data_IF_544633022008
#
_entry.id   IF_544633022008
#
_cell.length_a   1.000
_cell.length_b   1.000
_cell.length_c   1.000
_cell.angle_alpha   90.00
_cell.angle_beta   90.00
_cell.angle_gamma   90.00
#
_symmetry.space_group_name_H-M   'P 1'
#
loop_
_entity.id
_entity.type
_entity.pdbx_description
1 polymer ?
#
# COMPACT_ATOMS: atom_id res chain seq x y z
N UNK A 1 -21.32 25.45 9.61
CA UNK A 1 -20.47 24.16 10.08
C UNK A 1 -19.88 23.40 8.73
N UNK A 2 -18.58 23.37 8.43
CA UNK A 2 -17.94 22.82 7.64
C UNK A 2 -17.39 21.57 7.98
N UNK A 3 -17.89 20.21 7.78
CA UNK A 3 -16.87 18.88 8.32
C UNK A 3 -16.60 18.00 7.07
N UNK A 4 -14.88 18.19 7.61
CA UNK A 4 -14.93 16.78 6.73
C UNK A 4 -15.20 15.37 7.06
N UNK A 5 -16.18 14.67 6.58
CA UNK A 5 -16.10 13.43 6.62
C UNK A 5 -15.07 12.30 6.28
N UNK A 6 -14.20 11.95 6.68
CA UNK A 6 -13.64 10.51 5.96
C UNK A 6 -13.30 9.12 6.69
N UNK A 7 -12.75 8.25 6.07
CA UNK A 7 -12.67 6.78 6.41
C UNK A 7 -12.41 6.11 5.35
N UNK A 8 -12.22 4.62 5.44
CA UNK A 8 -12.12 3.57 5.23
C UNK A 8 -13.53 3.70 3.88
N UNK A 9 -13.34 3.48 2.65
CA UNK A 9 -14.78 3.09 1.56
C UNK A 9 -15.20 1.78 1.97
N UNK A 10 -14.13 1.25 2.64
CA UNK A 10 -14.89 -0.42 3.02
C UNK A 10 -13.77 -0.95 4.17
N UNK A 11 -14.12 -2.02 5.09
CA UNK A 11 -13.47 -2.04 6.44
C UNK A 11 -12.00 -2.88 5.96
N UNK A 12 -10.59 -2.52 6.14
CA UNK A 12 -9.45 -3.30 5.47
C UNK A 12 -9.63 -4.44 5.98
N UNK A 13 -9.73 -5.32 5.01
CA UNK A 13 -9.07 -6.63 4.18
C UNK A 13 -7.67 -6.85 5.20
N UNK A 14 -7.53 -8.17 5.73
CA UNK A 14 -6.30 -8.13 6.52
C UNK A 14 -5.71 -8.23 4.84
N UNK A 15 -4.84 -7.87 5.09
CA UNK A 15 -3.99 -7.47 3.74
C UNK A 15 -3.36 -9.01 2.79
N UNK A 16 -4.33 -9.04 1.81
CA UNK A 16 -3.80 -9.95 0.37
C UNK A 16 -4.36 -11.84 1.07
N UNK A 17 -4.93 -12.11 -0.08
CA UNK A 17 -5.49 -13.56 0.07
C UNK A 17 -4.18 -14.47 -0.57
N UNK A 18 -3.81 -14.92 0.96
CA UNK A 18 -2.76 -16.46 0.58
C UNK A 18 -4.13 -17.36 0.21
N UNK A 19 -4.07 -18.28 -0.76
CA UNK A 19 -5.14 -18.84 -0.79
C UNK A 19 -5.33 -20.04 0.58
N UNK A 20 -6.39 -20.03 1.41
CA UNK A 20 -7.36 -20.32 1.43
C UNK A 20 -8.67 -20.08 2.05
N UNK A 21 -9.65 -20.05 2.07
CA UNK A 21 -11.00 -19.90 3.20
C UNK A 21 -11.31 -18.95 3.60
N UNK A 22 -10.91 -17.50 3.67
CA UNK A 22 -11.37 -16.59 4.36
C UNK A 22 -12.18 -15.87 3.59
N UNK A 23 -13.84 -15.60 2.73
CA UNK A 23 -14.19 -14.65 2.10
C UNK A 23 -14.30 -13.29 2.83
N UNK A 24 -14.32 -12.98 1.57
CA UNK A 24 -14.52 -11.41 1.52
C UNK A 24 -15.62 -11.38 2.60
N UNK A 25 -15.20 -10.87 3.65
CA UNK A 25 -16.71 -10.01 4.56
C UNK A 25 -17.62 -9.48 3.36
N UNK A 26 -18.46 -10.16 2.90
CA UNK A 26 -19.00 -9.85 1.66
C UNK A 26 -19.76 -8.23 2.72
N UNK A 27 -19.27 -6.92 2.05
CA UNK A 27 -19.39 -5.69 2.50
C UNK A 27 -20.44 -5.88 3.66
N UNK A 28 -20.07 -5.74 4.68
CA UNK A 28 -20.91 -5.99 6.07
C UNK A 28 -22.38 -5.58 5.84
N UNK A 29 -23.53 -6.88 5.64
CA UNK A 29 -24.92 -6.86 5.47
C UNK A 29 -25.22 -5.81 6.90
N UNK A 30 -25.09 -4.27 7.08
CA UNK A 30 -25.33 -3.25 8.69
C UNK A 30 -24.09 -2.80 8.20
N UNK A 31 -22.98 -2.74 8.18
CA UNK A 31 -21.84 -1.93 7.80
C UNK A 31 -22.29 -0.69 6.96
N UNK A 32 -22.64 1.11 8.04
CA UNK A 32 -22.55 2.04 7.21
C UNK A 32 -21.82 1.89 6.20
N UNK A 33 -22.14 2.94 4.85
CA UNK A 33 -20.76 3.45 4.34
C UNK A 33 -20.43 4.89 4.27
N UNK A 34 -19.50 5.58 3.79
CA UNK A 34 -19.16 7.01 3.79
C UNK A 34 -20.41 7.56 3.02
N UNK A 35 -21.04 7.26 2.48
CA UNK A 35 -22.35 7.81 1.83
C UNK A 35 -23.24 7.52 2.46
N UNK A 36 -23.83 6.56 3.33
CA UNK A 36 -24.85 6.63 4.49
C UNK A 36 -24.35 7.67 5.36
N UNK A 37 -22.88 7.53 6.22
CA UNK A 37 -22.74 8.56 6.99
C UNK A 37 -22.88 10.05 6.69
N UNK A 38 -22.60 10.50 5.37
CA UNK A 38 -22.65 11.36 4.94
C UNK A 38 -24.14 12.26 4.68
N UNK A 39 -25.50 11.01 4.41
CA UNK A 39 -26.59 11.41 4.29
C UNK A 39 -27.26 11.47 5.73
N UNK A 40 -27.03 10.94 6.66
CA UNK A 40 -27.42 11.44 8.02
C UNK A 40 -26.74 12.06 8.40
N UNK A 41 -25.20 12.70 8.23
CA UNK A 41 -24.92 13.73 8.97
C UNK A 41 -25.01 15.17 7.98
N UNK A 42 -25.60 14.85 6.53
CA UNK A 42 -26.53 16.39 6.34
C UNK A 42 -26.89 17.22 6.37
N UNK A 43 -28.19 16.70 7.18
CA UNK A 43 -28.97 17.64 7.88
C UNK A 43 -28.15 18.45 9.08
N UNK A 44 -26.90 18.41 9.48
CA UNK A 44 -26.32 19.04 10.60
C UNK A 44 -25.51 20.05 10.18
N UNK A 45 -24.70 19.48 8.86
CA UNK A 45 -23.32 20.70 8.46
C UNK A 45 -23.42 20.23 6.85
N UNK A 46 -22.51 21.25 6.67
CA UNK A 46 -22.06 21.07 5.39
C UNK A 46 -20.81 19.86 5.00
N UNK A 47 -20.76 19.24 4.26
CA UNK A 47 -19.73 18.34 4.26
C UNK A 47 -19.20 18.28 3.01
N UNK A 48 -17.87 17.98 3.35
CA UNK A 48 -16.99 17.64 2.42
C UNK A 48 -16.01 15.95 2.85
N UNK A 49 -16.17 15.15 1.83
CA UNK A 49 -16.35 13.90 1.74
C UNK A 49 -15.17 13.42 0.88
N UNK A 50 -14.36 12.56 1.76
CA UNK A 50 -12.71 12.41 1.55
C UNK A 50 -12.87 10.99 1.57
N UNK A 51 -12.94 9.73 0.69
CA UNK A 51 -12.91 8.34 0.66
C UNK A 51 -11.03 8.53 1.03
N UNK A 52 -10.46 7.61 2.07
CA UNK A 52 -8.93 6.81 2.24
C UNK A 52 -9.22 5.61 1.71
N UNK A 53 -8.16 4.82 1.44
CA UNK A 53 -8.08 3.37 1.24
C UNK A 53 -6.70 2.77 1.17
N UNK A 54 -6.11 2.23 2.29
CA UNK A 54 -4.34 1.81 2.49
C UNK A 54 -4.24 0.80 0.89
N UNK A 55 -5.24 0.19 0.45
CA UNK A 55 -4.73 -1.25 0.06
C UNK A 55 -6.21 -1.71 -0.66
N UNK A 56 -5.64 -2.16 -1.51
CA UNK A 56 -6.64 -3.47 -2.61
C UNK A 56 -7.49 -2.30 -3.61
N UNK A 57 -8.65 -2.93 -4.45
CA UNK A 57 -9.47 -1.86 -5.44
C UNK A 57 -9.86 -0.76 -4.69
N UNK A 58 -10.16 -0.72 -3.74
CA UNK A 58 -10.18 0.79 -3.19
C UNK A 58 -9.43 1.74 -3.37
N UNK A 59 -7.74 1.75 -3.25
CA UNK A 59 -6.93 2.72 -3.30
C UNK A 59 -6.80 3.21 -4.93
N UNK A 60 -7.26 2.29 -5.97
CA UNK A 60 -7.46 3.18 -7.21
C UNK A 60 -8.86 3.95 -7.16
N UNK A 61 -10.25 3.15 -6.46
CA UNK A 61 -10.82 4.37 -6.30
C UNK A 61 -11.01 5.65 -6.18
N UNK A 62 -10.26 5.54 -4.79
CA UNK A 62 -10.10 6.71 -3.77
C UNK A 62 -9.28 8.10 -4.56
N UNK A 63 -8.41 7.53 -5.78
CA UNK A 63 -7.93 8.09 -6.25
C UNK A 63 -8.67 8.66 -7.77
N UNK A 64 -9.91 8.42 -8.08
CA UNK A 64 -10.87 8.53 -8.95
C UNK A 64 -11.13 10.25 -9.75
N UNK A 65 -11.69 11.01 -8.22
CA UNK A 65 -11.40 12.32 -7.95
C UNK A 65 -10.44 13.57 -8.85
N UNK A 66 -9.02 13.09 -8.78
CA UNK A 66 -7.90 13.14 -9.26
C UNK A 66 -6.86 12.59 -10.04
N UNK A 67 -7.13 11.51 -10.55
CA UNK A 67 -6.72 10.85 -11.76
C UNK A 67 -7.94 10.48 -12.55
N UNK A 68 -8.42 10.82 -12.89
CA UNK A 68 -9.96 10.49 -13.70
C UNK A 68 -9.36 9.53 -15.14
N UNK A 69 -8.59 10.23 -15.59
CA UNK A 69 -8.42 8.96 -16.72
C UNK A 69 -7.95 7.50 -16.30
N UNK A 70 -8.82 6.67 -16.92
CA UNK A 70 -8.34 4.94 -16.86
C UNK A 70 -7.93 4.30 -18.20
N UNK A 71 -6.82 4.01 -17.41
CA UNK A 71 -6.30 2.92 -18.89
C UNK A 71 -6.81 1.61 -18.58
N UNK A 72 -7.15 0.75 -19.43
CA UNK A 72 -7.18 -0.79 -19.92
C UNK A 72 -6.14 -1.32 -19.71
N UNK A 73 -5.47 -2.30 -19.49
CA UNK A 73 -4.12 -3.08 -20.27
C UNK A 73 -4.66 -4.63 -19.73
N UNK A 74 -3.72 -5.17 -20.34
CA UNK A 74 -4.06 -6.78 -20.21
C UNK A 74 -2.43 -7.39 -19.66
N UNK A 75 -2.03 -7.78 -18.69
CA UNK A 75 -0.52 -8.44 -17.98
C UNK A 75 -0.49 -10.28 -18.17
N UNK A 76 0.34 -10.66 -18.37
CA UNK A 76 0.67 -11.84 -17.97
C UNK A 76 0.62 -12.51 -16.87
N UNK A 77 -0.28 -13.26 -16.18
CA UNK A 77 -0.51 -14.06 -15.27
C UNK A 77 -0.06 -15.05 -15.23
N UNK A 78 -0.43 -15.85 -14.16
CA UNK A 78 0.03 -17.72 -13.63
C UNK A 78 -0.48 -18.56 -14.60
N UNK A 79 0.27 -19.69 -15.25
CA UNK A 79 -0.14 -20.41 -16.27
C UNK A 79 0.24 -19.91 -17.67
N UNK A 80 0.31 -18.58 -17.76
CA UNK A 80 0.06 -17.95 -19.42
C UNK A 80 -1.27 -17.43 -19.76
N UNK A 81 -1.72 -17.41 -18.34
CA UNK A 81 -2.97 -16.07 -18.26
C UNK A 81 -2.96 -15.13 -18.75
N UNK A 82 -3.75 -14.48 -19.57
CA UNK A 82 -4.34 -12.70 -19.32
C UNK A 82 -4.89 -12.33 -18.69
N UNK A 83 -4.50 -11.08 -17.63
CA UNK A 83 -4.96 -10.96 -16.81
C UNK A 83 -5.60 -9.20 -16.91
N UNK A 84 -6.29 -8.84 -16.88
CA UNK A 84 -7.15 -7.62 -17.46
C UNK A 84 -6.44 -6.90 -15.69
N UNK A 85 -6.26 -5.83 -16.23
CA UNK A 85 -5.95 -4.59 -15.17
C UNK A 85 -6.25 -2.73 -15.27
N UNK A 86 -6.85 -2.61 -14.57
CA UNK A 86 -6.54 -0.85 -14.70
C UNK A 86 -5.74 -0.25 -14.23
N UNK A 87 -5.59 1.02 -14.53
CA UNK A 87 -4.38 1.92 -14.00
C UNK A 87 -5.19 3.39 -13.80
N UNK A 88 -4.94 4.16 -13.17
CA UNK A 88 -5.54 5.41 -13.45
C UNK A 88 -3.93 6.37 -13.48
N UNK A 89 -4.49 7.62 -14.60
CA UNK A 89 -3.59 8.50 -14.58
C UNK A 89 -3.79 9.59 -14.85
N UNK A 90 -2.99 10.77 -13.53
CA UNK A 90 -2.95 12.32 -13.63
C UNK A 90 -2.02 12.91 -14.61
N UNK A 91 -2.73 13.63 -15.60
CA UNK A 91 -1.31 14.22 -16.48
C UNK A 91 -2.16 16.09 -16.31
N UNK A 92 -2.93 16.31 -15.48
CA UNK A 92 -2.99 17.62 -14.92
C UNK A 92 -3.30 17.93 -13.61
N UNK A 93 -3.35 19.11 -12.80
CA UNK A 93 -3.41 19.54 -11.29
C UNK A 93 -5.47 19.33 -11.70
N UNK A 94 -6.01 19.77 -10.34
CA UNK A 94 -7.36 20.22 -9.99
C UNK A 94 -7.30 21.68 -10.58
N UNK A 95 -6.90 22.30 -11.35
CA UNK A 95 -7.16 23.35 -11.99
C UNK A 95 -6.79 23.29 -13.37
N UNK A 96 -6.56 22.33 -14.48
CA UNK A 96 -6.76 22.20 -15.29
C UNK A 96 -4.93 22.33 -16.33
N UNK A 97 -3.83 22.75 -15.03
CA UNK A 97 -2.73 22.91 -15.73
C UNK A 97 -1.66 21.72 -16.09
N UNK A 98 -0.96 21.34 -16.90
CA UNK A 98 -0.68 20.12 -17.05
C UNK A 98 0.31 20.18 -16.19
N UNK A 99 0.80 18.58 -15.59
CA UNK A 99 1.45 18.27 -14.65
C UNK A 99 2.69 16.93 -15.09
N UNK A 100 3.46 16.91 -14.32
CA UNK A 100 3.76 15.51 -14.87
C UNK A 100 3.25 14.01 -14.61
N UNK A 101 3.21 13.65 -15.74
CA UNK A 101 1.99 12.23 -15.64
C UNK A 101 2.36 11.48 -14.39
N UNK A 102 1.27 10.95 -14.00
CA UNK A 102 1.29 9.98 -12.58
C UNK A 102 0.42 8.86 -13.10
N UNK A 103 0.93 7.84 -12.70
CA UNK A 103 0.58 6.67 -13.16
C UNK A 103 -0.14 5.86 -12.04
N UNK A 104 -1.15 5.12 -11.13
CA UNK A 104 -1.13 4.44 -10.19
C UNK A 104 -1.71 3.34 -10.49
N UNK A 105 -1.32 2.36 -10.06
CA UNK A 105 -1.72 1.01 -9.91
C UNK A 105 -1.46 0.12 -8.88
N UNK A 106 -2.31 -1.38 -8.87
CA UNK A 106 -2.72 -1.86 -7.64
C UNK A 106 -1.75 -3.38 -7.89
N UNK A 107 -1.22 -3.83 -6.96
CA UNK A 107 -1.04 -4.70 -7.04
C UNK A 107 -2.16 -6.27 -6.84
N UNK A 108 -2.58 -5.82 -5.84
CA UNK A 108 -3.95 -7.06 -6.00
C UNK A 108 -4.63 -7.29 -6.95
N UNK A 109 -4.46 -6.67 -8.41
CA UNK A 109 -5.25 -6.92 -9.64
C UNK A 109 -4.58 -7.97 -10.11
N UNK A 110 -3.18 -8.59 -9.79
CA UNK A 110 -2.53 -9.35 -10.50
C UNK A 110 -2.69 -10.86 -9.59
N UNK A 111 -2.79 -11.84 -9.52
CA UNK A 111 -2.91 -12.63 -8.40
C UNK A 111 -0.63 -13.20 -8.74
N UNK A 112 -0.31 -13.68 -7.49
CA UNK A 112 0.75 -14.44 -7.55
C UNK A 112 0.89 -15.59 -8.44
N UNK A 113 1.67 -16.04 -8.93
CA UNK A 113 2.18 -16.76 -9.79
C UNK A 113 3.37 -18.12 -9.54
N UNK A 114 3.79 -19.24 -10.44
CA UNK A 114 4.03 -20.54 -10.07
C UNK A 114 3.39 -21.31 -9.26
N UNK A 115 4.25 -22.65 -9.04
CA UNK A 115 3.72 -23.24 -8.75
C UNK A 115 3.52 -23.57 -7.16
N UNK A 116 2.84 -24.57 -6.82
CA UNK A 116 2.84 -24.97 -5.47
C UNK A 116 3.62 -25.83 -4.88
N UNK A 117 4.03 -25.75 -3.73
CA UNK A 117 4.98 -27.02 -2.93
C UNK A 117 5.08 -27.63 -1.92
N UNK A 118 5.11 -28.43 -1.53
CA UNK A 118 5.38 -28.86 0.00
C UNK A 118 6.83 -28.95 0.67
N UNK A 119 6.38 -28.93 1.87
CA UNK A 119 7.78 -28.67 2.87
C UNK A 119 7.80 -30.25 3.94
N UNK A 120 9.36 -30.97 2.82
CA UNK A 120 9.38 -32.36 3.43
C UNK A 120 8.75 -33.42 2.72
N UNK A 121 8.96 -34.45 3.08
CA UNK A 121 8.32 -36.06 3.17
C UNK A 121 7.56 -36.50 3.82
N UNK A 122 6.92 -35.64 4.45
CA UNK A 122 5.87 -36.33 5.86
C UNK A 122 4.52 -36.49 5.22
N UNK A 123 3.62 -36.51 6.25
CA UNK A 123 2.43 -36.71 5.62
C UNK A 123 1.61 -36.33 7.21
N UNK A 124 0.27 -35.39 6.84
CA UNK A 124 0.68 -34.60 5.93
C UNK A 124 1.57 -33.40 6.12
N UNK A 125 2.09 -32.99 4.31
CA UNK A 125 2.82 -31.84 4.31
C UNK A 125 1.97 -30.96 4.23
N UNK A 126 2.31 -29.86 5.26
CA UNK A 126 2.03 -28.33 4.69
C UNK A 126 2.39 -27.55 3.39
N UNK A 127 1.65 -27.42 2.42
CA UNK A 127 1.69 -27.02 1.49
C UNK A 127 2.12 -25.63 1.30
N UNK A 128 2.97 -25.14 -0.21
CA UNK A 128 3.52 -23.52 0.26
C UNK A 128 2.42 -23.33 -1.50
N UNK A 129 1.82 -22.59 -0.79
CA UNK A 129 1.32 -21.53 -2.17
C UNK A 129 2.02 -21.22 -3.35
N UNK A 130 1.89 -20.52 -4.57
CA UNK A 130 2.69 -20.04 -5.52
C UNK A 130 2.47 -17.83 -4.98
N UNK A 131 3.74 -18.02 -4.87
CA UNK A 131 3.97 -16.96 -4.58
C UNK A 131 5.00 -16.04 -5.37
N UNK A 132 5.17 -15.89 -6.54
CA UNK A 132 5.79 -15.07 -7.06
C UNK A 132 5.19 -13.70 -7.96
N UNK A 133 5.87 -12.72 -7.47
CA UNK A 133 5.44 -10.91 -7.79
C UNK A 133 5.51 -10.67 -9.37
N UNK A 134 6.37 -11.94 -10.20
CA UNK A 134 5.95 -11.35 -11.66
C UNK A 134 5.15 -10.62 -12.33
N UNK A 135 3.95 -11.17 -12.40
CA UNK A 135 3.28 -10.65 -12.79
C UNK A 135 2.38 -9.11 -12.78
N UNK A 136 3.03 -8.62 -10.85
CA UNK A 136 3.36 -7.42 -10.75
C UNK A 136 4.70 -6.47 -11.77
N UNK A 137 5.33 -7.38 -12.28
CA UNK A 137 6.95 -6.07 -12.36
C UNK A 137 6.04 -6.33 -14.23
N UNK A 138 5.03 -7.02 -14.24
CA UNK A 138 4.43 -6.67 -16.02
C UNK A 138 3.74 -5.57 -15.75
N UNK A 139 2.94 -5.54 -14.42
CA UNK A 139 2.19 -4.26 -14.20
C UNK A 139 2.68 -3.26 -14.04
N UNK A 140 3.96 -3.33 -13.47
CA UNK A 140 4.68 -2.29 -13.28
C UNK A 140 5.10 -1.81 -14.88
N UNK A 141 5.98 -2.67 -15.66
CA UNK A 141 6.69 -2.19 -17.47
C UNK A 141 5.64 -1.35 -17.61
N UNK A 142 3.94 -1.93 -17.53
CA UNK A 142 3.10 -1.32 -18.61
C UNK A 142 3.00 -0.07 -17.84
N UNK A 143 3.01 0.29 -16.52
CA UNK A 143 2.62 1.25 -15.65
C UNK A 143 3.92 2.37 -15.82
N UNK A 144 5.01 2.04 -16.57
CA UNK A 144 6.27 2.47 -16.49
C UNK A 144 6.07 3.22 -17.92
N UNK A 145 5.39 2.81 -18.67
CA UNK A 145 4.89 2.99 -20.30
C UNK A 145 3.95 3.93 -20.57
N UNK A 146 2.98 3.88 -19.96
CA UNK A 146 2.04 4.57 -19.75
C UNK A 146 2.23 6.03 -18.63
N UNK A 147 2.73 5.65 -18.18
CA UNK A 147 3.63 6.92 -17.74
C UNK A 147 4.78 8.15 -17.92
N UNK A 148 4.97 7.79 -19.69
CA UNK A 148 5.98 8.56 -20.24
C UNK A 148 5.09 9.74 -21.12
N UNK A 149 5.79 10.99 -21.15
CA UNK A 149 4.61 12.12 -22.14
C UNK A 149 4.85 11.82 -23.17
N UNK A 150 3.81 12.99 -23.86
CA UNK A 150 4.18 12.75 -25.51
C UNK A 150 5.57 12.62 -26.56
N UNK A 151 6.20 13.18 -25.46
CA UNK A 151 7.92 13.71 -25.91
C UNK A 151 8.91 11.82 -25.05
N UNK A 152 8.40 11.41 -24.51
CA UNK A 152 8.80 10.07 -24.15
C UNK A 152 9.48 10.35 -22.98
N UNK A 153 9.69 11.75 -22.53
CA UNK A 153 9.96 11.76 -20.85
C UNK A 153 9.30 11.07 -20.02
N UNK A 154 10.32 10.22 -18.77
CA UNK A 154 9.54 9.50 -17.14
C UNK A 154 9.18 10.34 -16.50
N UNK A 155 7.34 9.73 -16.56
CA UNK A 155 6.83 10.11 -15.30
C UNK A 155 6.78 9.66 -14.29
N UNK A 156 5.96 9.69 -13.17
CA UNK A 156 5.28 9.41 -12.05
C UNK A 156 5.06 7.68 -11.70
N UNK A 157 5.48 6.60 -11.24
CA UNK A 157 4.56 5.54 -10.96
C UNK A 157 4.44 5.16 -9.37
N UNK A 158 2.64 5.22 -9.73
CA UNK A 158 2.78 4.96 -7.56
C UNK A 158 2.19 3.00 -7.86
N UNK A 159 2.84 2.49 -7.34
CA UNK A 159 2.14 1.12 -7.00
C UNK A 159 2.00 1.20 -5.32
N UNK A 160 0.83 0.62 -5.43
CA UNK A 160 -0.01 0.40 -4.23
C UNK A 160 0.31 -1.28 -3.90
N UNK A 161 0.90 -1.53 -2.70
CA UNK A 161 1.90 -2.73 -2.07
C UNK A 161 0.45 -4.34 -1.73
N UNK A 162 -0.66 -3.20 -1.28
CA UNK A 162 -1.23 -3.60 0.03
C UNK A 162 -2.48 -4.99 -0.88
N UNK A 163 -2.76 -6.05 0.22
CA UNK A 163 -3.37 -6.71 -0.89
C UNK A 163 -2.95 -8.04 -1.65
N UNK A 164 -1.55 -7.51 -2.02
CA UNK A 164 -0.64 -8.68 -2.74
C UNK A 164 -0.64 -9.74 -2.52
N UNK A 165 -0.80 -11.07 -2.98
CA UNK A 165 -0.61 -12.40 -2.84
C UNK A 165 0.86 -12.76 -2.71
N UNK A 166 1.48 -12.05 -3.71
CA UNK A 166 3.17 -12.42 -3.61
C UNK A 166 3.87 -12.38 -2.58
N UNK A 167 4.88 -13.34 -2.12
CA UNK A 167 5.94 -13.61 -1.22
C UNK A 167 7.21 -14.16 -1.60
N UNK A 168 8.03 -13.23 -2.27
CA UNK A 168 8.98 -13.63 -3.14
C UNK A 168 10.22 -12.49 -2.71
N UNK A 169 9.89 -11.63 -1.95
CA UNK A 169 11.15 -10.85 -1.90
C UNK A 169 10.91 -9.36 -3.14
N UNK A 170 10.26 -9.92 -3.67
CA UNK A 170 9.69 -8.68 -5.07
C UNK A 170 10.51 -9.59 -6.06
N UNK A 171 11.16 -10.43 -5.99
CA UNK A 171 12.16 -11.05 -7.13
C UNK A 171 11.85 -11.22 -8.66
N UNK A 172 10.35 -11.85 -8.63
CA UNK A 172 9.89 -11.97 -9.65
C UNK A 172 9.54 -10.93 -10.45
N UNK A 173 9.11 -9.59 -9.63
CA UNK A 173 8.95 -8.12 -10.45
C UNK A 173 10.17 -7.89 -10.86
N UNK A 174 11.21 -8.04 -10.22
CA UNK A 174 12.74 -7.48 -10.88
C UNK A 174 12.46 -8.08 -12.32
N UNK A 175 12.60 -9.49 -11.88
CA UNK A 175 13.37 -10.03 -13.39
C UNK A 175 11.87 -9.78 -14.45
N UNK A 176 10.99 -9.72 -14.23
CA UNK A 176 9.89 -9.57 -15.16
C UNK A 176 9.86 -7.89 -15.85
N UNK A 177 10.48 -7.25 -15.26
CA UNK A 177 10.59 -5.76 -15.38
C UNK A 177 11.98 -5.81 -16.49
N UNK A 178 12.77 -6.48 -15.85
CA UNK A 178 14.49 -6.31 -16.17
C UNK A 178 14.27 -7.63 -17.58
N UNK A 179 12.92 -8.10 -18.34
CA UNK A 179 13.01 -8.84 -19.39
C UNK A 179 13.45 -10.05 -19.06
N UNK A 180 13.61 -10.54 -17.98
CA UNK A 180 14.58 -12.21 -17.77
C UNK A 180 13.16 -12.72 -17.69
N UNK A 181 14.24 -14.12 -18.36
CA UNK A 181 13.12 -15.72 -18.79
C UNK A 181 12.91 -16.18 -17.45
N UNK A 182 12.35 -16.79 -16.87
CA UNK A 182 11.54 -17.69 -15.73
C UNK A 182 12.65 -18.75 -15.45
N UNK A 183 13.57 -18.71 -14.49
CA UNK A 183 14.53 -19.80 -14.24
C UNK A 183 15.96 -19.55 -14.40
N UNK A 184 16.13 -18.31 -15.25
CA UNK A 184 17.68 -18.30 -15.24
C UNK A 184 19.15 -17.71 -14.14
N UNK A 185 18.70 -17.60 -13.04
CA UNK A 185 19.05 -16.51 -12.67
C UNK A 185 18.82 -17.59 -10.78
N UNK A 186 20.64 -17.81 -10.93
CA UNK A 186 20.93 -18.34 -9.46
C UNK A 186 22.11 -17.56 -9.28
N UNK A 187 22.39 -17.02 -7.90
CA UNK A 187 23.28 -16.67 -7.38
C UNK A 187 23.58 -14.87 -7.92
N UNK A 188 24.10 -14.19 -7.03
CA UNK A 188 24.54 -12.92 -6.81
C UNK A 188 24.61 -12.14 -8.39
N UNK A 189 25.29 -12.36 -9.31
CA UNK A 189 25.80 -11.74 -10.37
C UNK A 189 24.50 -11.82 -11.52
N UNK A 190 24.07 -12.73 -11.10
CA UNK A 190 22.73 -13.15 -12.10
C UNK A 190 21.22 -11.74 -11.46
N UNK A 191 21.53 -11.52 -10.02
CA UNK A 191 20.87 -10.28 -9.63
C UNK A 191 21.06 -8.78 -9.91
N UNK A 192 22.71 -8.79 -10.19
CA UNK A 192 22.90 -7.45 -10.60
C UNK A 192 22.76 -7.58 -11.97
N UNK A 193 22.84 -8.36 -12.47
CA UNK A 193 22.69 -7.84 -13.65
C UNK A 193 21.16 -7.75 -14.69
N UNK A 194 19.98 -8.29 -13.62
CA UNK A 194 18.71 -8.17 -13.57
C UNK A 194 18.43 -6.91 -12.73
N UNK A 195 18.66 -6.39 -11.78
CA UNK A 195 18.73 -5.05 -11.23
C UNK A 195 19.20 -4.23 -12.21
N UNK A 196 20.28 -4.13 -12.64
CA UNK A 196 20.76 -3.53 -13.81
C UNK A 196 19.35 -3.24 -15.07
N UNK A 197 19.53 -4.09 -15.41
CA UNK A 197 17.93 -4.00 -16.29
C UNK A 197 16.88 -3.23 -16.39
N UNK A 198 16.47 -4.26 -15.01
CA UNK A 198 15.27 -3.05 -14.46
C UNK A 198 15.37 -1.44 -14.15
N UNK A 199 16.49 -1.14 -13.87
CA UNK A 199 16.79 0.37 -13.34
C UNK A 199 17.02 0.88 -14.69
N UNK A 200 17.03 0.25 -15.65
CA UNK A 200 17.28 0.65 -17.47
C UNK A 200 15.76 0.93 -17.90
N UNK A 201 15.11 -0.37 -17.93
CA UNK A 201 13.86 -0.64 -18.33
C UNK A 201 12.87 1.03 -17.55
N UNK A 202 13.01 1.00 -16.44
CA UNK A 202 12.35 2.39 -15.39
C UNK A 202 12.80 3.81 -15.97
N UNK A 203 13.90 3.83 -16.97
CA UNK A 203 14.37 4.86 -17.43
C UNK A 203 14.17 6.08 -17.21
N UNK A 204 14.49 6.36 -15.63
CA UNK A 204 14.60 7.35 -14.65
C UNK A 204 13.52 7.96 -14.72
N UNK A 205 11.71 6.43 -14.76
CA UNK A 205 10.56 7.46 -13.81
C UNK A 205 10.53 7.25 -12.70
N UNK A 206 9.90 8.14 -11.62
CA UNK A 206 10.03 8.27 -10.06
C UNK A 206 9.18 6.96 -9.86
N UNK A 207 9.67 5.96 -9.26
CA UNK A 207 8.91 5.18 -8.42
C UNK A 207 8.55 5.39 -7.09
N UNK A 208 7.54 5.27 -6.53
CA UNK A 208 7.30 5.13 -5.41
C UNK A 208 6.24 3.53 -4.76
N UNK A 209 6.14 3.25 -4.00
CA UNK A 209 5.49 2.21 -3.34
C UNK A 209 4.92 2.86 -2.17
N UNK A 210 3.30 2.64 -2.59
CA UNK A 210 2.04 3.15 -1.71
C UNK A 210 1.79 1.69 -0.82
N UNK A 211 2.67 1.95 1.07
CA UNK A 211 2.78 0.76 1.31
C UNK A 211 1.61 0.90 2.30
N UNK A 212 0.87 -0.55 2.50
CA UNK A 212 0.04 -0.41 3.80
C UNK A 212 0.51 -0.41 4.67
N UNK A 213 1.67 -0.89 5.09
CA UNK A 213 1.75 -1.26 6.20
C UNK A 213 3.89 -1.30 6.38
N UNK A 214 3.96 -0.62 8.01
CA UNK A 214 5.28 -0.54 7.96
C UNK A 214 6.18 -1.48 8.07
N UNK A 215 5.77 -2.99 8.17
CA UNK A 215 6.19 -4.38 8.20
C UNK A 215 7.48 -4.00 7.29
N UNK A 216 9.25 -4.35 8.30
CA UNK A 216 9.71 -5.24 7.57
C UNK A 216 10.07 -6.01 6.71
N UNK A 217 10.67 -6.38 5.68
CA UNK A 217 11.17 -7.61 4.54
C UNK A 217 10.95 -8.64 5.55
N UNK A 218 11.99 -8.80 6.55
CA UNK A 218 12.31 -9.87 7.59
C UNK A 218 12.58 -9.16 9.21
N UNK A 219 12.20 -10.77 9.87
CA UNK A 219 13.15 -10.81 11.09
C UNK A 219 11.61 -10.99 12.31
N UNK A 220 11.66 -11.06 13.55
CA UNK A 220 10.23 -11.46 13.89
C UNK A 220 9.05 -10.32 13.84
N UNK A 221 9.13 -9.49 13.20
CA UNK A 221 7.97 -8.32 12.99
C UNK A 221 7.63 -8.92 11.27
N UNK A 222 8.63 -9.19 10.46
CA UNK A 222 9.06 -9.17 8.99
C UNK A 222 7.61 -9.63 8.29
N UNK A 223 7.56 -9.41 7.33
CA UNK A 223 6.68 -9.97 6.10
C UNK A 223 5.86 -11.39 6.41
N UNK A 224 7.00 -12.56 6.51
CA UNK A 224 6.72 -13.79 6.75
C UNK A 224 5.78 -13.88 7.89
N UNK A 225 6.02 -12.90 9.24
CA UNK A 225 5.36 -13.23 10.70
C UNK A 225 3.93 -12.70 10.74
N UNK A 226 3.42 -12.31 9.75
CA UNK A 226 2.89 -11.83 9.39
C UNK A 226 1.21 -12.61 8.84
N UNK A 227 1.71 -13.66 8.05
CA UNK A 227 1.06 -14.58 7.67
C UNK A 227 0.34 -15.61 8.07
N UNK A 228 0.44 -15.59 9.70
CA UNK A 228 -0.13 -16.19 11.09
C UNK A 228 -1.69 -15.66 10.65
N UNK A 229 -1.62 -13.95 10.39
CA UNK A 229 -3.36 -13.82 10.17
C UNK A 229 -3.98 -14.25 9.31
N UNK A 230 -3.05 -14.78 8.17
CA UNK A 230 -3.68 -15.63 6.83
C UNK A 230 -3.96 -17.39 7.22
N UNK A 231 -3.69 -17.41 8.28
CA UNK A 231 -3.94 -18.92 8.35
C UNK A 231 -2.42 -19.83 8.27
N UNK A 232 -1.56 -19.37 7.49
CA UNK A 232 -0.44 -20.08 6.88
C UNK A 232 0.24 -20.52 8.95
N UNK A 233 0.73 -21.92 8.28
CA UNK A 233 1.37 -22.74 9.34
C UNK A 233 2.77 -22.02 9.40
N UNK A 234 3.04 -22.12 11.26
CA UNK A 234 4.51 -21.72 11.33
C UNK A 234 5.71 -22.02 10.55
N UNK A 235 5.56 -23.34 10.34
CA UNK A 235 6.78 -23.89 9.77
C UNK A 235 6.97 -23.30 8.26
N UNK A 236 5.74 -23.29 7.56
CA UNK A 236 5.60 -22.44 6.15
C UNK A 236 6.03 -20.79 6.52
N UNK A 237 5.49 -20.50 7.23
CA UNK A 237 5.93 -19.53 7.49
C UNK A 237 7.48 -18.77 7.48
N UNK A 238 7.83 -19.98 8.71
CA UNK A 238 9.61 -19.90 8.87
C UNK A 238 10.58 -20.62 6.65
N UNK A 239 9.58 -21.22 6.80
CA UNK A 239 10.19 -21.42 5.49
C UNK A 239 10.52 -20.67 4.48
N UNK A 240 9.73 -19.54 4.30
CA UNK A 240 9.36 -18.41 3.51
C UNK A 240 10.55 -17.43 4.25
N UNK A 241 10.52 -17.34 5.36
CA UNK A 241 11.27 -16.18 6.16
C UNK A 241 12.51 -16.61 5.49
N UNK A 242 13.32 -17.76 5.37
CA UNK A 242 14.59 -18.32 5.20
C UNK A 242 14.69 -18.02 3.56
N UNK A 243 13.96 -18.05 2.45
CA UNK A 243 13.52 -17.76 1.39
C UNK A 243 14.15 -16.36 1.05
N UNK A 244 12.82 -15.43 1.47
CA UNK A 244 13.21 -14.21 1.57
C UNK A 244 14.64 -13.38 1.92
N UNK A 245 15.00 -13.91 2.90
CA UNK A 245 16.06 -14.14 3.66
C UNK A 245 17.53 -13.83 2.63
N UNK A 246 17.32 -15.14 1.53
CA UNK A 246 18.30 -15.53 0.90
C UNK A 246 18.36 -14.60 -0.85
N UNK A 247 17.12 -14.03 -0.69
CA UNK A 247 16.68 -12.71 -1.82
C UNK A 247 17.43 -11.17 -1.64
N UNK A 248 17.30 -11.46 -0.07
CA UNK A 248 17.82 -10.57 0.08
C UNK A 248 19.00 -10.08 0.43
N UNK A 249 19.49 -10.95 0.94
CA UNK A 249 21.38 -11.28 0.92
C UNK A 249 21.85 -10.80 -0.62
N UNK A 250 21.45 -11.53 -1.70
CA UNK A 250 21.69 -11.53 -3.00
C UNK A 250 21.36 -9.90 -3.64
N UNK A 251 20.16 -9.83 -3.26
CA UNK A 251 19.95 -8.18 -3.68
C UNK A 251 20.32 -7.21 -3.29
N UNK A 252 21.17 -7.37 -1.73
CA UNK A 252 21.84 -6.04 -0.61
C UNK A 252 23.05 -6.04 -1.59
N UNK A 253 24.30 -7.25 -1.91
CA UNK A 253 24.80 -7.44 -2.88
C UNK A 253 25.15 -6.70 -3.76
N UNK A 254 24.02 -7.33 -4.56
CA UNK A 254 24.24 -6.55 -6.09
C UNK A 254 23.68 -5.11 -5.57
N UNK A 255 23.25 -4.65 -5.21
CA UNK A 255 22.70 -2.86 -4.75
C UNK A 255 24.29 -2.21 -4.25
N UNK A 256 24.86 -2.46 -3.34
CA UNK A 256 26.21 -2.06 -3.28
C UNK A 256 27.57 -1.94 -4.00
N UNK A 257 27.46 -4.11 -5.11
CA UNK A 257 28.13 -3.69 -6.28
C UNK A 257 27.75 -2.65 -7.63
N UNK A 258 26.32 -2.40 -7.75
CA UNK A 258 26.23 -1.51 -8.79
C UNK A 258 26.47 -0.24 -7.96
N UNK A 259 26.15 0.77 -6.71
CA UNK A 259 26.74 1.79 -6.37
C UNK A 259 28.27 1.90 -5.99
N UNK A 260 28.93 1.04 -6.04
CA UNK A 260 30.48 1.13 -6.12
C UNK A 260 31.15 1.28 -7.53
N UNK A 261 30.34 0.62 -8.72
CA UNK A 261 30.58 0.90 -10.02
C UNK A 261 30.96 2.39 -10.47
N UNK A 262 30.56 3.23 -9.95
CA UNK A 262 30.43 4.85 -10.10
C UNK A 262 30.41 5.16 -11.21
N UNK A 263 29.17 4.42 -12.11
CA UNK A 263 28.91 5.10 -13.73
C UNK A 263 27.35 5.70 -13.68
N UNK A 264 26.05 5.93 -12.36
CA UNK A 264 24.79 6.05 -12.38
C UNK A 264 24.91 7.65 -11.92
N UNK A 265 24.81 8.36 -12.82
CA UNK A 265 24.31 9.72 -13.03
C UNK A 265 22.13 9.53 -12.74
N UNK A 266 22.15 9.60 -11.62
CA UNK A 266 20.89 9.91 -11.29
C UNK A 266 20.24 9.43 -9.76
N UNK A 267 19.74 10.50 -8.87
CA UNK A 267 18.93 10.01 -7.65
C UNK A 267 19.89 9.40 -6.83
N UNK A 268 20.37 11.02 -6.56
CA UNK A 268 21.45 11.06 -4.62
C UNK A 268 19.96 10.44 -3.45
N UNK A 269 20.09 9.39 -3.36
CA UNK A 269 20.02 8.50 -1.82
C UNK A 269 19.82 9.55 -1.03
N UNK A 270 18.74 10.40 -0.67
CA UNK A 270 19.10 11.61 0.33
C UNK A 270 19.35 11.28 1.99
N UNK A 271 20.39 11.73 2.34
CA UNK A 271 21.19 11.04 3.69
C UNK A 271 22.70 10.49 3.39
N UNK A 272 23.33 10.89 3.31
CA UNK A 272 24.82 10.52 3.04
C UNK A 272 25.48 10.48 4.31
N UNK A 273 24.90 9.44 5.47
CA UNK A 273 25.69 8.93 6.48
C UNK A 273 27.18 8.37 5.92
N UNK A 274 28.26 8.65 6.63
CA UNK A 274 29.43 8.62 5.82
C UNK A 274 30.22 7.12 6.41
N UNK A 275 29.19 6.41 7.19
CA UNK A 275 29.38 4.56 7.46
C UNK A 275 28.15 4.29 7.17
N UNK A 276 27.42 4.81 5.84
CA UNK A 276 26.22 3.94 5.54
C UNK A 276 27.08 3.57 3.98
N UNK A 277 28.03 3.84 3.46
CA UNK A 277 28.51 3.17 2.41
C UNK A 277 28.96 1.84 2.02
N UNK A 278 29.25 1.40 3.34
CA UNK A 278 29.27 -0.16 3.37
C UNK A 278 28.34 -0.94 3.58
N UNK A 279 27.02 -0.54 3.95
CA UNK A 279 25.53 -1.08 4.62
C UNK A 279 24.33 -0.26 3.72
N UNK A 280 24.80 0.00 2.90
CA UNK A 280 23.43 0.23 1.76
C UNK A 280 22.35 -0.57 1.35
N UNK A 281 22.79 -1.82 1.10
CA UNK A 281 22.64 -2.76 0.76
C UNK A 281 21.65 -3.80 1.83
N UNK A 282 21.99 -3.95 3.22
CA UNK A 282 22.04 -4.69 4.15
C UNK A 282 20.90 -3.82 5.36
N UNK A 283 20.50 -2.64 4.38
CA UNK A 283 19.36 -1.89 5.03
C UNK A 283 17.81 -1.73 4.03
N UNK A 284 17.90 -2.54 3.03
CA UNK A 284 16.67 -2.45 2.65
C UNK A 284 15.52 -3.39 2.59
N UNK A 285 16.18 -4.43 3.66
CA UNK A 285 15.05 -5.51 4.19
C UNK A 285 14.75 -4.89 5.41
N UNK A 286 15.30 -3.94 6.19
CA UNK A 286 14.93 -3.24 7.46
C UNK A 286 13.93 -1.47 7.13
N UNK A 287 13.92 -1.72 5.83
CA UNK A 287 13.34 -0.36 5.71
C UNK A 287 11.71 -0.51 6.13
N UNK A 288 11.22 0.53 6.76
CA UNK A 288 9.59 0.38 6.66
C UNK A 288 9.33 0.37 5.95
N UNK A 289 8.56 -0.68 6.12
CA UNK A 289 7.60 -0.76 4.69
C UNK A 289 8.30 -1.91 3.65
N UNK A 290 8.98 -2.17 3.77
CA UNK A 290 10.21 -3.04 2.54
C UNK A 290 9.51 -4.41 2.84
N UNK A 291 8.30 -4.71 3.81
CA UNK A 291 7.75 -6.55 4.05
C UNK A 291 6.87 -6.03 3.12
N UNK A 292 6.03 -4.96 2.48
CA UNK A 292 4.58 -4.83 2.25
C UNK A 292 4.34 -5.46 0.46
N UNK A 293 3.42 -5.84 0.75
CA UNK A 293 3.03 -6.86 -0.24
C UNK A 293 4.04 -8.01 -0.52
N UNK A 294 4.41 -8.83 0.20
CA UNK A 294 5.50 -10.04 0.61
C UNK A 294 6.63 -9.86 -0.22
N UNK A 295 7.23 -8.63 -0.22
CA UNK A 295 8.41 -7.83 -0.47
C UNK A 295 8.75 -6.86 -1.68
N UNK A 296 7.42 -6.40 -2.25
CA UNK A 296 7.24 -5.58 -3.10
C UNK A 296 8.02 -3.90 -2.65
N UNK A 297 8.08 -3.99 -1.91
CA UNK A 297 8.68 -2.54 -1.26
C UNK A 297 10.16 -2.47 -1.20
N UNK A 298 10.44 -3.58 -0.75
CA UNK A 298 12.05 -4.05 -0.75
C UNK A 298 12.53 -3.91 -2.41
N UNK A 299 11.25 -4.72 -3.18
CA UNK A 299 11.81 -4.42 -4.72
C UNK A 299 12.24 -3.04 -5.37
N UNK A 300 10.94 -2.02 -4.87
CA UNK A 300 10.92 -0.75 -4.90
C UNK A 300 12.26 -0.06 -4.64
N UNK A 301 12.53 -0.05 -3.82
CA UNK A 301 13.52 0.19 -2.70
C UNK A 301 14.87 0.00 -3.41
N UNK A 302 15.31 -1.33 -3.56
CA UNK A 302 16.21 -1.85 -4.34
C UNK A 302 16.53 -1.18 -5.89
N UNK A 303 15.07 -0.70 -6.67
CA UNK A 303 15.34 -0.05 -7.46
C UNK A 303 15.69 1.42 -7.40
N UNK A 304 15.71 1.72 -6.12
CA UNK A 304 15.90 3.09 -5.99
C UNK A 304 14.91 4.24 -5.91
N UNK A 305 13.51 3.68 -5.83
CA UNK A 305 11.95 3.88 -5.24
C UNK A 305 11.91 4.71 -4.08
N UNK A 306 11.06 5.36 -3.94
CA UNK A 306 10.45 5.80 -2.26
C UNK A 306 9.67 4.70 -1.55
N UNK A 307 9.57 4.35 -0.41
CA UNK A 307 8.32 3.98 0.45
C UNK A 307 7.75 4.71 0.96
N UNK A 308 6.60 5.00 0.46
CA UNK A 308 5.41 6.00 1.25
C UNK A 308 4.68 5.50 2.00
N UNK A 309 3.82 5.42 3.19
CA UNK A 309 2.67 4.72 3.31
C UNK A 309 1.35 5.40 2.60
N UNK A 310 1.02 4.16 2.03
CA UNK A 310 -0.72 4.43 0.92
C UNK A 310 -1.52 5.73 1.18
N UNK A 311 -1.94 5.90 2.88
CA UNK A 311 -2.94 6.90 3.33
C UNK A 311 -2.30 8.24 2.91
N UNK A 312 -0.56 8.30 3.16
CA UNK A 312 -0.19 9.09 2.76
C UNK A 312 -0.04 10.14 1.45
N UNK A 313 0.23 8.88 0.77
CA UNK A 313 -0.08 9.15 -0.67
C UNK A 313 -1.65 9.76 -1.27
N UNK A 314 -2.50 9.01 -0.43
CA UNK A 314 -3.58 9.34 -1.16
C UNK A 314 -4.19 10.99 -0.42
N UNK A 315 -3.90 11.05 0.99
CA UNK A 315 -4.12 12.39 1.85
C UNK A 315 -3.35 13.60 0.97
N UNK A 316 -1.86 13.50 0.46
CA UNK A 316 -1.22 14.21 -0.31
C UNK A 316 -2.00 14.48 -2.06
N UNK A 317 -2.44 13.59 -2.74
CA UNK A 317 -2.44 13.49 -3.94
C UNK A 317 -4.28 14.15 -3.94
N UNK A 318 -5.23 13.86 -3.03
CA UNK A 318 -6.50 14.39 -2.72
C UNK A 318 -6.64 15.48 -1.99
N UNK A 319 -5.52 16.48 -1.25
CA UNK A 319 -5.39 17.24 -1.13
C UNK A 319 -5.94 17.46 0.32
N UNK A 320 -5.78 16.65 0.94
CA UNK A 320 -6.59 16.76 2.54
C UNK A 320 -6.06 17.89 3.63
N UNK A 321 -4.98 18.33 3.16
CA UNK A 321 -4.35 19.43 4.61
C UNK A 321 -5.34 20.61 3.76
N UNK A 322 -5.58 20.74 2.56
CA UNK A 322 -5.86 22.02 1.95
C UNK A 322 -7.22 22.03 2.18
N UNK A 323 -7.84 20.67 2.14
CA UNK A 323 -9.63 20.14 2.54
C UNK A 323 -9.65 20.93 4.15
N UNK A 324 -8.89 20.20 5.18
CA UNK A 324 -9.02 20.37 6.21
C UNK A 324 -8.53 22.05 6.45
N UNK A 325 -8.28 22.60 6.11
CA UNK A 325 -7.82 24.11 6.09
C UNK A 325 -9.12 25.50 5.83
N UNK A 326 -10.14 24.25 5.22
CA UNK A 326 -11.57 25.21 5.09
C UNK A 326 -12.45 24.24 6.27
N UNK A 327 -12.17 23.69 6.83
CA UNK A 327 -13.09 22.56 7.88
C UNK A 327 -13.51 22.81 8.96
N UNK A 328 -14.81 22.86 9.78
CA UNK A 328 -14.72 23.16 11.40
C UNK A 328 -14.05 21.90 12.61
N UNK A 329 -14.43 20.78 11.97
CA UNK A 329 -14.76 19.53 12.69
C UNK A 329 -13.93 18.27 11.36
N UNK A 330 -13.38 17.35 11.97
CA UNK A 330 -13.07 15.90 10.84
C UNK A 330 -14.34 14.76 11.64
N UNK A 331 -14.67 14.07 10.81
CA UNK A 331 -15.36 13.18 11.13
C UNK A 331 -14.56 11.82 10.57
N UNK A 332 -14.14 10.77 11.05
CA UNK A 332 -13.35 9.18 10.85
C UNK A 332 -14.56 8.68 10.83
N UNK A 333 -15.11 8.00 9.81
CA UNK A 333 -15.70 6.38 9.97
C UNK A 333 -14.80 4.84 9.80
N UNK A 334 -15.04 4.61 11.07
CA UNK A 334 -14.06 3.76 10.98
C UNK A 334 -14.76 2.26 11.25
N UNK A 335 -14.52 0.70 10.87
CA UNK A 335 -14.61 -0.37 11.61
C UNK A 335 -14.20 -0.33 12.85
N UNK A 336 -13.17 -0.85 13.59
CA UNK A 336 -12.94 -0.35 14.83
C UNK A 336 -11.56 0.08 15.12
N UNK A 337 -11.64 1.04 16.01
CA UNK A 337 -10.65 1.93 16.79
C UNK A 337 -9.83 1.21 17.80
N UNK A 338 -9.04 0.39 17.00
CA UNK A 338 -8.19 -0.39 17.48
C UNK A 338 -6.48 0.06 17.72
N UNK A 339 -5.85 -1.04 17.58
CA UNK A 339 -4.12 -0.81 17.34
C UNK A 339 -3.62 -0.41 16.28
N UNK A 340 -4.27 -0.59 15.15
CA UNK A 340 -3.69 -0.45 13.16
C UNK A 340 -4.42 0.79 13.55
N UNK A 341 -5.56 1.03 13.48
CA UNK A 341 -6.41 2.41 13.22
C UNK A 341 -5.44 3.70 14.38
N UNK A 342 -5.05 3.58 15.12
CA UNK A 342 -4.00 4.22 16.05
C UNK A 342 -2.64 4.11 16.08
N UNK A 343 -1.70 3.10 14.79
CA UNK A 343 -0.67 2.76 14.60
C UNK A 343 -0.67 3.55 13.10
N UNK A 344 -0.73 2.69 11.86
CA UNK A 344 -0.18 3.24 10.88
C UNK A 344 -2.17 3.14 9.94
N UNK A 345 -3.24 3.15 10.60
CA UNK A 345 -3.83 3.78 9.89
C UNK A 345 -4.95 4.59 9.60
N UNK A 346 -5.90 5.10 9.04
CA UNK A 346 -7.03 5.88 8.38
C UNK A 346 -6.72 7.27 9.89
N UNK A 347 -7.39 6.59 11.08
CA UNK A 347 -7.14 7.49 11.93
C UNK A 347 -6.24 8.46 12.57
N UNK A 348 -5.21 7.80 12.42
CA UNK A 348 -3.99 7.97 12.80
C UNK A 348 -3.41 8.64 11.51
N UNK A 349 -3.42 8.79 10.44
CA UNK A 349 -3.02 9.89 9.79
C UNK A 349 -3.92 11.02 9.19
N UNK A 350 -5.31 10.89 9.25
CA UNK A 350 -6.48 11.96 9.27
C UNK A 350 -5.91 13.03 10.61
N UNK A 351 -5.82 12.36 12.12
CA UNK A 351 -5.81 13.04 13.17
C UNK A 351 -4.61 13.91 13.28
N UNK A 352 -3.22 13.15 12.61
CA UNK A 352 -1.55 14.05 13.10
C UNK A 352 -1.97 15.26 12.09
N UNK A 353 -2.56 14.97 11.06
CA UNK A 353 -2.69 16.15 9.97
C UNK A 353 -4.03 17.13 10.40
N UNK A 354 -4.89 16.76 11.18
CA UNK A 354 -6.11 18.09 11.65
C UNK A 354 -5.75 18.27 12.66
N UNK A 355 -4.39 17.94 13.07
CA UNK A 355 -3.35 18.43 14.35
C UNK A 355 -3.01 19.66 14.26
N UNK A 356 -2.30 19.58 13.03
CA UNK A 356 -1.97 21.48 12.24
C UNK A 356 -2.76 22.38 11.97
N UNK A 357 -3.80 21.57 12.24
CA UNK A 357 -5.32 22.90 11.81
C UNK A 357 -5.94 22.82 12.84
N UNK A 358 -5.70 22.68 14.23
CA UNK A 358 -6.19 22.71 15.88
C UNK A 358 -7.29 22.04 15.23
N UNK A 359 -8.10 21.08 14.44
CA UNK A 359 -9.35 20.72 14.55
C UNK A 359 -9.61 19.25 15.35
N UNK A 360 -10.95 19.87 15.74
CA UNK A 360 -11.33 18.31 16.73
C UNK A 360 -11.66 17.14 15.86
N UNK A 361 -11.08 15.58 16.06
CA UNK A 361 -11.37 14.56 15.32
C UNK A 361 -12.09 14.13 16.10
N UNK A 362 -13.20 13.69 15.34
CA UNK A 362 -13.92 12.33 16.03
C UNK A 362 -14.21 11.28 15.15
N UNK A 363 -14.06 9.70 15.65
CA UNK A 363 -14.27 8.21 15.25
C UNK A 363 -15.48 8.25 15.53
N UNK A 364 -16.35 7.42 14.44
CA UNK A 364 -17.24 6.87 14.61
C UNK A 364 -17.24 5.71 14.09
N UNK A 365 -17.13 4.62 14.84
CA UNK A 365 -16.66 3.42 14.44
C UNK A 365 -18.18 1.99 15.31
N UNK A 366 -17.72 0.76 14.46
CA UNK A 366 -18.25 -0.21 14.94
C UNK A 366 -18.01 -0.64 16.13
N UNK A 367 -16.92 -1.20 16.17
CA UNK A 367 -16.15 -1.36 18.13
C UNK A 367 -15.18 -0.39 18.18
N UNK A 368 -14.82 0.22 19.79
CA UNK A 368 -13.90 1.23 20.11
C UNK A 368 -13.48 0.10 20.96
N UNK A 369 -12.23 0.00 20.91
CA UNK A 369 -11.42 -1.11 21.72
C UNK A 369 -10.30 -0.26 22.69
N UNK A 370 -9.74 0.42 21.77
CA UNK A 370 -8.83 2.01 22.37
C UNK A 370 -9.32 2.39 23.35
N UNK A 371 -8.47 2.44 25.29
CA UNK A 371 -8.81 3.23 25.80
C UNK A 371 -8.66 4.54 25.76
N UNK A 372 -9.36 4.97 26.49
CA UNK A 372 -9.31 6.95 26.26
C UNK A 372 -7.64 7.28 26.77
N UNK A 373 -6.87 6.74 27.33
CA UNK A 373 -5.85 7.51 27.20
C UNK A 373 -4.99 7.17 25.76
N UNK A 374 -5.00 6.41 24.80
CA UNK A 374 -4.82 5.85 23.88
C UNK A 374 -5.41 6.98 22.91
N UNK A 375 -6.63 7.49 22.97
CA UNK A 375 -7.66 8.02 22.14
C UNK A 375 -6.83 9.51 22.01
N UNK A 376 -6.53 9.99 23.40
CA UNK A 376 -6.28 11.44 24.14
C UNK A 376 -4.83 11.35 23.04
N UNK A 377 -4.06 10.34 23.08
CA UNK A 377 -2.48 10.58 22.44
C UNK A 377 -2.57 10.29 21.39
N UNK A 378 -3.48 9.77 20.47
CA UNK A 378 -3.70 10.06 19.48
C UNK A 378 -4.65 11.69 18.38
N UNK A 379 -4.55 12.15 19.35
CA UNK A 379 -5.25 14.00 19.35
C UNK A 379 -6.94 13.37 18.50
N UNK A 380 -7.64 12.60 19.39
CA UNK A 380 -8.92 12.48 19.28
C UNK A 380 -9.99 13.29 20.07
N UNK A 381 -10.61 13.91 19.89
CA UNK A 381 -11.85 14.70 20.40
C UNK A 381 -12.84 13.91 20.90
N UNK A 382 -13.27 12.96 20.79
CA UNK A 382 -14.20 12.22 20.72
C UNK A 382 -14.28 10.38 19.85
N UNK A 383 -14.58 9.77 20.43
CA UNK A 383 -14.69 8.34 19.96
C UNK A 383 -16.03 7.70 20.38
N UNK A 384 -17.28 7.18 19.24
CA UNK A 384 -18.34 6.76 19.64
C UNK A 384 -18.50 5.35 18.49
N UNK A 385 -18.96 4.25 19.79
CA UNK A 385 -19.15 2.52 19.20
C UNK A 385 -20.76 2.44 18.74
N UNK A 386 -21.06 2.36 17.93
CA UNK A 386 -22.51 1.49 17.98
C UNK A 386 -22.97 -0.17 18.49
N UNK A 387 -21.50 -0.53 18.38
CA UNK A 387 -21.73 -1.61 18.66
C UNK A 387 -22.62 -2.93 18.11
N UNK A 388 -23.61 -3.54 18.96
CA UNK A 388 -24.78 -3.91 18.74
C UNK A 388 -25.88 -3.17 17.91
N UNK A 389 -25.92 -1.87 18.02
CA UNK A 389 -26.82 -0.73 17.95
C UNK A 389 -27.31 -0.23 16.76
N UNK A 390 -28.29 0.71 16.85
CA UNK A 390 -28.55 1.29 15.46
C UNK A 390 -27.18 2.47 14.76
N UNK A 391 -26.55 2.01 13.63
CA UNK A 391 -25.41 3.08 13.13
C UNK A 391 -25.91 4.31 12.95
N UNK A 392 -26.83 4.64 12.52
CA UNK A 392 -27.77 5.80 12.01
C UNK A 392 -28.50 6.44 13.18
N UNK A 393 -28.86 6.15 14.10
CA UNK A 393 -29.08 6.27 15.63
C UNK A 393 -28.14 7.30 16.38
N UNK A 394 -26.83 6.46 16.19
CA UNK A 394 -25.67 6.51 16.52
C UNK A 394 -25.14 8.21 15.84
N UNK A 395 -25.11 8.34 14.53
CA UNK A 395 -24.45 9.15 14.14
C UNK A 395 -25.22 10.64 13.79
N UNK A 396 -26.52 10.11 13.61
CA UNK A 396 -27.50 11.46 13.65
C UNK A 396 -27.16 12.41 15.30
N UNK A 397 -27.23 11.05 16.78
CA UNK A 397 -26.92 12.05 17.63
C UNK A 397 -25.62 12.69 17.98
N UNK A 398 -24.74 11.49 17.23
CA UNK A 398 -22.85 12.65 17.19
C UNK A 398 -23.27 13.84 16.59
N UNK A 399 -23.88 13.98 15.38
CA UNK A 399 -23.96 14.85 14.73
C UNK A 399 -24.66 16.22 15.40
N UNK A 400 -25.75 16.34 16.31
CA UNK A 400 -26.66 16.93 16.86
C UNK A 400 -25.25 17.22 17.93
N UNK A 401 -24.43 16.34 18.38
CA UNK A 401 -23.63 17.10 19.49
C UNK A 401 -22.08 18.08 18.65
N UNK A 402 -21.87 17.31 17.85
CA UNK A 402 -20.88 18.56 16.96
C UNK A 402 -21.03 19.49 16.42
N UNK A 403 -22.41 19.47 15.50
CA UNK A 403 -22.52 20.34 14.69
C UNK A 403 -23.71 21.66 15.29
N UNK A 404 -23.82 21.82 16.60
CA UNK A 404 -24.28 22.41 17.27
C UNK A 404 -23.45 23.57 18.56
N UNK A 405 -22.96 24.73 16.92
CA UNK A 405 -21.82 25.44 17.18
C UNK A 405 -22.52 27.18 17.08
#
# INVERSE_FOLDING_TARGET
MRVLLTGSAAPPLPDGAWPHGVATPAAGQGVPTLADVASWWAPHADLDVVALAAQGPGFLDALAPVAPEVLAGVVPGPAGSEVPVALRRRTADAGGAPTRPTVYVDASQVPAAGDAGTLGPGSPDPTVPARSSTAVGHLLALAVDAARDAAGAPGRVVLATGSSTSHDAGLGALRALAGAEVGRVAGDAAVEEVLRAARAALGGTDLVAAVASDVPLLGLHGASATLDGRGVDAAVAQHLERELGAVAHDVAAAVDRLASDGTGGGGALVGRDLLATATTGRRLAGLPGAGSGGGLGHAVAALGGRLVPALRVLADDLGLDARLAGADAVVVLADELGAHELGDGTVREVAARAGHHALPVVVVARSVVAGRREQAAAGLSGAYAWDDGDPRALVERVARTWSRG
#
